data_IF_438324175121
#
_entry.id   IF_438324175121
#
_cell.length_a   1.000
_cell.length_b   1.000
_cell.length_c   1.000
_cell.angle_alpha   90.00
_cell.angle_beta   90.00
_cell.angle_gamma   90.00
#
_symmetry.space_group_name_H-M   'P 1'
#
loop_
_entity.id
_entity.type
_entity.pdbx_description
1 polymer ?
#
# COMPACT_ATOMS: atom_id res chain seq x y z
N UNK A 1 26.28 3.79 18.47
CA UNK A 1 25.80 2.82 16.78
C UNK A 1 24.72 3.27 16.68
N UNK A 2 24.60 3.81 15.34
CA UNK A 2 23.33 4.01 14.33
C UNK A 2 22.90 2.79 13.89
N UNK A 3 21.82 2.45 14.70
CA UNK A 3 20.68 1.29 14.27
C UNK A 3 20.19 1.39 12.90
N UNK A 4 20.62 0.96 12.22
CA UNK A 4 20.52 1.11 10.55
C UNK A 4 18.81 0.58 10.88
N UNK A 5 17.80 1.67 10.02
CA UNK A 5 16.55 1.25 10.16
C UNK A 5 16.60 -0.19 9.36
N UNK A 6 15.21 -1.18 10.04
CA UNK A 6 15.14 -2.17 9.54
C UNK A 6 14.59 -2.45 8.43
N UNK A 7 15.04 -3.28 7.74
CA UNK A 7 15.03 -3.45 5.84
C UNK A 7 13.57 -3.73 5.77
N UNK A 8 13.05 -2.90 4.77
CA UNK A 8 11.63 -3.13 4.83
C UNK A 8 11.57 -3.51 3.08
N UNK A 9 10.79 -5.17 3.51
CA UNK A 9 10.85 -5.98 1.88
C UNK A 9 9.27 -5.44 1.63
N UNK A 10 9.23 -5.41 0.38
CA UNK A 10 7.92 -5.18 -0.38
C UNK A 10 7.70 -6.50 -1.33
N UNK A 11 6.67 -7.32 -1.55
CA UNK A 11 5.95 -8.11 -2.56
C UNK A 11 5.24 -7.86 -2.78
N UNK A 12 5.45 -7.35 -4.38
CA UNK A 12 3.86 -6.73 -5.39
C UNK A 12 3.04 -8.57 -5.50
N UNK A 13 2.13 -8.83 -6.13
CA UNK A 13 1.63 -9.42 -6.50
C UNK A 13 0.13 -9.08 -7.27
N UNK A 14 0.06 -10.31 -8.28
CA UNK A 14 -1.08 -10.26 -9.31
C UNK A 14 -2.61 -10.32 -8.89
N UNK A 15 -3.17 -9.40 -9.39
CA UNK A 15 -4.94 -8.60 -8.93
C UNK A 15 -5.11 -10.27 -7.97
N UNK A 16 -5.91 -9.12 -6.49
CA UNK A 16 -6.49 -10.31 -5.88
C UNK A 16 -7.80 -10.98 -6.06
N UNK A 17 -7.82 -11.81 -5.81
CA UNK A 17 -8.97 -12.93 -5.98
C UNK A 17 -10.78 -11.91 -6.65
N UNK A 18 -10.55 -10.66 -6.42
CA UNK A 18 -11.93 -9.98 -6.55
C UNK A 18 -11.59 -9.70 -8.08
N UNK A 19 -10.79 -9.83 -8.74
CA UNK A 19 -10.40 -9.76 -10.65
C UNK A 19 -10.11 -7.93 -10.69
N UNK A 20 -9.69 -7.65 -9.82
CA UNK A 20 -9.13 -5.85 -10.48
C UNK A 20 -8.48 -5.12 -9.16
N UNK A 21 -8.45 -5.46 -7.84
CA UNK A 21 -7.61 -4.86 -6.89
C UNK A 21 -5.86 -5.63 -6.91
N UNK A 22 -5.30 -4.57 -6.73
CA UNK A 22 -3.62 -4.95 -6.46
C UNK A 22 -3.68 -5.23 -5.11
N UNK A 23 -2.49 -5.92 -4.87
CA UNK A 23 -1.96 -6.26 -3.13
C UNK A 23 -0.64 -5.94 -3.17
N UNK A 24 -0.22 -5.58 -2.10
CA UNK A 24 1.66 -5.78 -1.34
C UNK A 24 1.45 -6.44 -0.34
N UNK A 25 2.70 -6.97 0.41
CA UNK A 25 2.96 -7.54 1.80
C UNK A 25 4.09 -6.72 1.73
N UNK A 26 4.31 -6.01 3.13
CA UNK A 26 5.14 -5.13 3.85
C UNK A 26 5.50 -6.22 4.78
N UNK A 27 7.63 -6.34 4.90
CA UNK A 27 8.07 -6.70 5.75
C UNK A 27 8.53 -6.38 6.41
N UNK A 28 8.32 -6.35 8.03
CA UNK A 28 9.36 -4.89 8.33
C UNK A 28 9.73 -5.25 10.06
N UNK A 29 11.25 -5.94 9.90
CA UNK A 29 11.92 -6.81 10.89
C UNK A 29 11.25 -8.49 10.88
N UNK A 30 10.94 -8.80 10.17
CA UNK A 30 10.23 -10.36 10.07
C UNK A 30 8.76 -10.55 9.91
N UNK A 31 8.28 -9.42 10.37
CA UNK A 31 6.70 -8.75 10.57
C UNK A 31 6.19 -8.35 9.40
N UNK A 32 5.17 -9.84 8.69
CA UNK A 32 4.50 -9.23 7.55
C UNK A 32 2.89 -8.39 7.93
N UNK A 33 2.91 -7.85 6.95
CA UNK A 33 1.41 -7.13 6.87
C UNK A 33 1.00 -7.13 5.29
N UNK A 34 -0.27 -7.45 5.49
CA UNK A 34 -0.81 -7.51 3.59
C UNK A 34 -1.49 -6.07 3.52
N UNK A 35 -1.88 -5.53 2.54
CA UNK A 35 -2.39 -4.47 2.12
C UNK A 35 -3.00 -4.83 0.85
N UNK A 36 -3.91 -4.28 0.17
CA UNK A 36 -4.65 -4.26 -0.79
C UNK A 36 -5.47 -2.86 -1.08
N UNK A 37 -5.24 -2.62 -2.46
CA UNK A 37 -6.13 -1.31 -2.90
C UNK A 37 -6.98 -1.31 -3.79
N UNK A 38 -7.94 -1.20 -4.15
CA UNK A 38 -9.00 -1.52 -4.28
C UNK A 38 -8.99 -0.95 -5.79
N UNK A 39 -8.78 -1.78 -7.04
CA UNK A 39 -8.80 -0.97 -8.47
C UNK A 39 -9.56 -1.91 -9.30
N UNK A 40 -10.52 -2.44 -8.75
CA UNK A 40 -11.40 -3.56 -9.53
C UNK A 40 -12.87 -2.66 -10.18
N UNK A 41 -13.23 -3.52 -11.16
CA UNK A 41 -13.51 -2.55 -12.39
C UNK A 41 -14.89 -1.88 -11.75
N UNK A 42 -15.65 -3.31 -11.28
CA UNK A 42 -16.72 -2.90 -10.65
C UNK A 42 -16.70 -2.07 -9.60
N UNK A 43 -15.61 -1.85 -8.70
CA UNK A 43 -15.54 -0.17 -7.74
C UNK A 43 -15.56 0.89 -8.16
N UNK A 44 -15.29 0.72 -9.61
CA UNK A 44 -15.08 2.23 -10.49
C UNK A 44 -16.65 3.32 -10.11
N UNK A 45 -15.96 4.53 -9.86
CA UNK A 45 -17.05 5.41 -9.55
C UNK A 45 -18.10 5.41 -7.96
N UNK A 46 -17.51 4.75 -7.81
CA UNK A 46 -17.64 4.06 -5.97
C UNK A 46 -16.99 4.79 -5.04
N UNK A 47 -17.03 5.27 -3.55
CA UNK A 47 -16.24 5.43 -2.67
C UNK A 47 -15.22 4.60 -2.44
N UNK A 48 -15.75 3.24 -2.94
CA UNK A 48 -14.77 2.29 -2.68
C UNK A 48 -13.11 2.11 -3.37
N UNK A 49 -13.70 2.45 -4.97
CA UNK A 49 -12.28 2.84 -5.65
C UNK A 49 -11.28 3.73 -5.10
N UNK A 50 -9.83 3.36 -5.41
CA UNK A 50 -8.46 3.69 -4.74
C UNK A 50 -9.06 3.65 -2.83
N UNK A 51 -9.60 2.92 -2.25
CA UNK A 51 -9.86 2.58 -1.08
C UNK A 51 -8.76 1.55 -0.44
N UNK A 52 -7.59 1.82 0.45
CA UNK A 52 -6.61 0.97 0.48
C UNK A 52 -7.05 0.24 1.87
N UNK A 53 -7.11 -1.37 1.82
CA UNK A 53 -7.33 -1.86 2.98
C UNK A 53 -6.23 -2.77 3.54
N UNK A 54 -6.42 -3.53 5.10
CA UNK A 54 -5.42 -4.02 5.41
C UNK A 54 -6.10 -5.08 6.30
N UNK A 55 -5.43 -5.82 7.32
CA UNK A 55 -6.13 -7.04 8.06
C UNK A 55 -7.70 -6.42 8.65
N UNK A 56 -7.50 -5.38 9.20
CA UNK A 56 -9.34 -5.23 9.84
C UNK A 56 -10.06 -4.13 9.11
N UNK A 57 -9.48 -4.09 7.32
CA UNK A 57 -10.45 -3.40 6.75
C UNK A 57 -9.97 -2.22 6.59
N UNK A 58 -10.58 -0.98 5.88
CA UNK A 58 -9.54 0.11 5.18
C UNK A 58 -9.29 0.73 6.21
N UNK A 59 -8.47 1.66 5.55
CA UNK A 59 -7.00 2.08 6.55
C UNK A 59 -7.53 3.58 7.19
N UNK A 60 -7.81 3.65 8.18
CA UNK A 60 -7.62 5.19 8.76
C UNK A 60 -6.28 5.98 8.29
N UNK A 61 -6.77 7.17 8.56
CA UNK A 61 -5.35 8.13 7.72
C UNK A 61 -3.87 8.28 8.73
N UNK A 62 -4.23 7.68 10.34
CA UNK A 62 -3.07 7.74 10.81
C UNK A 62 -2.53 6.39 10.04
N UNK A 63 -3.17 5.03 9.64
CA UNK A 63 -2.76 3.98 9.25
C UNK A 63 -1.92 4.18 7.38
N UNK A 64 -2.57 4.94 6.99
CA UNK A 64 -2.56 5.49 5.61
C UNK A 64 -0.93 6.47 5.78
N UNK A 65 -0.96 7.49 6.62
CA UNK A 65 0.30 7.83 6.38
C UNK A 65 1.67 6.76 7.29
N UNK A 66 1.40 6.22 8.18
CA UNK A 66 2.12 4.98 8.40
C UNK A 66 2.82 4.00 7.66
N UNK A 67 1.49 3.44 6.62
CA UNK A 67 2.05 2.74 5.46
C UNK A 67 3.04 3.93 4.58
N UNK A 68 2.72 4.76 4.09
CA UNK A 68 3.42 6.15 3.09
C UNK A 68 4.81 6.01 3.75
N UNK A 69 4.91 6.41 4.75
CA UNK A 69 6.74 6.55 5.56
C UNK A 69 7.22 5.09 5.03
N UNK A 70 6.11 3.86 5.36
CA UNK A 70 7.17 2.44 5.19
C UNK A 70 7.80 2.80 3.97
N UNK A 71 6.64 3.03 2.89
CA UNK A 71 6.81 2.54 1.65
C UNK A 71 8.03 3.87 1.13
N UNK A 72 7.96 4.96 1.55
CA UNK A 72 9.10 6.04 1.23
C UNK A 72 10.58 5.55 1.84
N UNK A 73 10.23 4.41 3.09
CA UNK A 73 12.00 4.29 3.12
C UNK A 73 11.99 3.25 2.39
N UNK A 74 11.13 2.93 1.34
CA UNK A 74 11.99 1.95 0.00
C UNK A 74 13.16 2.69 -0.66
N UNK A 75 14.46 2.60 -0.32
CA UNK A 75 15.43 3.51 -0.76
C UNK A 75 15.34 3.97 -2.75
N UNK A 76 14.83 3.04 -3.47
CA UNK A 76 14.72 2.90 -4.80
C UNK A 76 13.53 3.35 -5.72
N UNK A 77 13.64 4.74 -5.95
CA UNK A 77 12.42 5.12 -7.03
C UNK A 77 12.06 4.32 -7.81
N UNK A 78 13.40 3.83 -8.65
CA UNK A 78 12.85 2.92 -9.40
C UNK A 78 12.11 1.66 -8.83
N UNK A 79 12.42 0.68 -8.22
CA UNK A 79 11.53 -0.02 -7.26
C UNK A 79 10.00 0.61 -7.01
N UNK A 80 9.51 1.80 -6.92
CA UNK A 80 8.61 2.36 -7.00
C UNK A 80 7.46 1.90 -8.31
N UNK A 81 7.97 1.12 -9.35
CA UNK A 81 7.39 0.98 -10.30
C UNK A 81 6.08 -0.10 -10.01
N UNK A 82 5.10 -0.04 -10.96
CA UNK A 82 4.38 -1.16 -10.80
C UNK A 82 3.58 -0.60 -9.78
N UNK A 83 2.69 -1.70 -8.87
CA UNK A 83 2.13 -1.97 -8.47
C UNK A 83 2.45 -1.12 -6.47
N UNK A 84 3.26 -1.07 -6.53
CA UNK A 84 3.61 -0.15 -5.57
C UNK A 84 3.67 1.67 -5.48
N UNK A 85 3.87 1.56 -6.99
CA UNK A 85 3.59 3.50 -7.32
C UNK A 85 2.35 3.58 -7.78
N UNK A 86 1.06 2.39 -7.60
CA UNK A 86 -0.17 3.04 -7.50
C UNK A 86 -1.02 3.00 -5.69
N UNK A 87 -0.24 2.62 -5.11
CA UNK A 87 -0.05 2.62 -3.65
C UNK A 87 -0.04 4.04 -3.15
N UNK A 88 1.39 4.36 -3.72
CA UNK A 88 2.34 5.63 -3.26
C UNK A 88 1.28 6.80 -4.05
N UNK A 89 0.78 6.43 -5.24
CA UNK A 89 -0.37 7.33 -5.54
C UNK A 89 -1.60 7.99 -5.33
N UNK A 90 -1.39 6.81 -4.59
CA UNK A 90 -3.34 7.09 -3.99
C UNK A 90 -3.16 7.45 -2.04
N UNK A 91 -2.02 7.44 -1.48
CA UNK A 91 -1.65 7.26 -0.57
C UNK A 91 -0.83 9.21 -0.32
N UNK A 92 -0.76 9.69 -1.64
CA UNK A 92 -0.52 11.05 -1.58
C UNK A 92 -1.53 11.99 -2.06
N UNK A 93 -2.76 11.58 -2.30
CA UNK A 93 -3.51 12.35 -2.60
C UNK A 93 -4.58 12.60 -1.31
N UNK A 94 -4.57 13.55 -1.09
CA UNK A 94 -5.56 14.52 -0.28
C UNK A 94 -6.88 13.39 0.20
N UNK A 95 -6.93 13.35 1.56
CA UNK A 95 -8.43 13.16 1.88
C UNK A 95 -9.83 14.07 1.16
N UNK A 96 -10.51 13.50 0.41
CA UNK A 96 -11.63 14.20 -0.42
C UNK A 96 -12.39 14.99 1.26
N UNK A 97 -12.06 15.86 1.45
CA UNK A 97 -12.25 16.69 3.21
C UNK A 97 -13.88 16.88 2.92
#
# INVERSE_FOLDING_TARGET
MEKMPPPVIVTDGAAAADGGSLWIRISVDGAARDYSLDRALASRGTPRYDSIRGAHGVLSNEERQELRVLLERIADPGMWAGIVGAFIQVLNRPDAS
#
